data_IF_580215009826
#
_entry.id   IF_580215009826
#
_cell.length_a   1.000
_cell.length_b   1.000
_cell.length_c   1.000
_cell.angle_alpha   90.00
_cell.angle_beta   90.00
_cell.angle_gamma   90.00
#
_symmetry.space_group_name_H-M   'P 1'
#
loop_
_entity.id
_entity.type
_entity.pdbx_description
1 polymer ?
#
# COMPACT_ATOMS: atom_id res chain seq x y z
N UNK A 1 10.11 6.62 15.36
CA UNK A 1 10.56 8.16 15.17
C UNK A 1 10.88 8.34 16.43
N UNK A 2 12.00 9.53 16.55
CA UNK A 2 12.55 10.27 18.10
C UNK A 2 11.33 11.31 18.11
N UNK A 3 10.36 10.83 19.37
CA UNK A 3 9.10 11.30 20.15
C UNK A 3 9.54 12.25 21.49
N UNK A 4 10.60 11.83 21.94
CA UNK A 4 11.13 12.61 23.50
C UNK A 4 12.05 13.16 23.17
N UNK A 5 13.06 13.72 21.38
CA UNK A 5 14.34 14.46 21.37
C UNK A 5 15.20 13.50 22.39
N UNK A 6 15.06 12.38 22.34
CA UNK A 6 16.37 12.20 23.03
C UNK A 6 17.80 11.62 22.01
N UNK A 7 17.53 12.09 20.58
CA UNK A 7 18.06 11.47 19.86
C UNK A 7 18.14 10.08 19.12
N UNK A 8 17.49 9.24 19.98
CA UNK A 8 16.45 7.49 19.36
C UNK A 8 15.28 7.80 18.80
N UNK A 9 15.07 6.10 18.05
CA UNK A 9 13.68 5.92 17.56
C UNK A 9 12.69 5.36 18.25
N UNK A 10 11.92 5.75 18.68
CA UNK A 10 10.85 5.05 19.12
C UNK A 10 9.50 4.47 18.62
N UNK A 11 9.15 3.70 19.71
CA UNK A 11 7.73 3.41 18.66
C UNK A 11 6.51 4.11 19.53
N UNK A 12 4.95 4.56 18.84
CA UNK A 12 4.00 4.99 19.25
C UNK A 12 3.01 3.62 18.55
N UNK A 13 2.32 3.58 19.76
CA UNK A 13 0.93 2.15 19.01
C UNK A 13 -0.23 2.71 19.39
N UNK A 14 -1.38 2.36 18.38
CA UNK A 14 -2.50 2.55 19.22
C UNK A 14 -3.37 0.93 19.22
N UNK A 15 -4.14 1.12 20.59
CA UNK A 15 -4.64 -0.27 20.98
C UNK A 15 -5.62 -0.32 20.16
N UNK A 16 -6.98 -1.13 19.54
CA UNK A 16 -8.13 -2.07 19.61
C UNK A 16 -8.96 -1.49 21.15
N UNK A 17 -8.94 -1.35 22.03
CA UNK A 17 -9.92 -0.12 22.66
C UNK A 17 -9.51 0.97 22.68
N UNK A 18 -8.39 1.51 22.17
CA UNK A 18 -8.60 3.04 22.37
C UNK A 18 -7.32 3.26 22.95
N UNK A 19 -6.80 2.74 23.72
CA UNK A 19 -5.43 3.32 24.27
C UNK A 19 -4.30 3.82 23.07
N UNK A 20 -3.39 4.61 23.58
CA UNK A 20 -1.70 5.18 22.85
C UNK A 20 -0.95 3.99 23.70
N UNK A 21 0.22 3.45 23.83
CA UNK A 21 1.09 3.05 24.16
C UNK A 21 2.05 3.67 23.52
N UNK A 22 3.34 3.85 24.28
CA UNK A 22 4.72 4.76 23.87
C UNK A 22 5.80 3.20 24.54
N UNK A 23 6.39 2.88 23.71
CA UNK A 23 7.74 2.33 23.72
C UNK A 23 8.98 2.93 23.81
N UNK A 24 10.00 3.56 24.72
CA UNK A 24 11.07 4.35 24.44
C UNK A 24 12.20 3.18 24.28
N UNK A 25 12.86 3.28 23.47
CA UNK A 25 14.21 2.78 22.78
C UNK A 25 15.64 3.28 24.04
N UNK A 26 16.02 2.36 24.49
CA UNK A 26 17.01 2.54 25.83
C UNK A 26 18.53 2.33 24.74
N UNK A 27 20.18 3.21 25.33
CA UNK A 27 20.86 3.41 24.62
C UNK A 27 21.35 2.38 24.38
N UNK A 28 21.00 1.19 24.64
CA UNK A 28 21.55 -0.39 24.13
C UNK A 28 20.37 -0.46 22.62
N UNK A 29 19.61 0.49 21.95
CA UNK A 29 18.46 -0.28 21.22
C UNK A 29 17.39 -1.25 21.60
N UNK A 30 17.30 -1.38 22.82
CA UNK A 30 15.91 -2.27 22.74
C UNK A 30 14.97 -1.52 23.23
N UNK A 31 13.56 -1.90 23.17
CA UNK A 31 12.37 -1.45 23.46
C UNK A 31 11.93 -1.54 24.51
N UNK A 32 11.91 -0.77 25.84
CA UNK A 32 10.80 -1.04 27.26
C UNK A 32 9.91 -1.78 26.97
N UNK A 33 9.47 -1.82 28.38
CA UNK A 33 7.89 -2.59 28.17
C UNK A 33 6.72 -1.48 28.23
N UNK A 34 6.29 -1.24 27.14
CA UNK A 34 5.06 -0.23 26.77
C UNK A 34 4.62 0.58 27.71
N UNK A 35 3.98 1.12 27.73
CA UNK A 35 3.09 2.16 28.95
C UNK A 35 2.11 3.22 28.41
N UNK A 36 1.15 3.30 28.76
CA UNK A 36 0.11 4.32 28.44
C UNK A 36 0.70 5.29 28.23
N UNK A 37 -0.10 6.49 27.63
CA UNK A 37 0.13 7.69 27.39
C UNK A 37 -1.02 7.89 28.66
N UNK A 38 -0.89 9.49 29.12
CA UNK A 38 -1.17 9.77 30.09
C UNK A 38 -1.98 10.60 30.27
N UNK A 39 -2.91 11.07 30.20
CA UNK A 39 -3.80 12.72 30.09
C UNK A 39 -3.18 13.81 31.46
N UNK A 40 -3.42 14.80 31.28
CA UNK A 40 -3.23 16.19 32.49
C UNK A 40 -3.98 15.56 33.59
N UNK A 41 -5.00 14.60 33.34
CA UNK A 41 -6.04 14.60 34.49
C UNK A 41 -5.40 13.38 35.41
N UNK A 42 -4.12 12.24 34.73
CA UNK A 42 -3.37 11.33 35.70
C UNK A 42 -4.49 10.54 34.98
N UNK A 43 -5.23 10.17 33.72
CA UNK A 43 -5.75 8.69 33.48
C UNK A 43 -5.58 8.64 31.83
N UNK A 44 -5.10 7.34 31.51
CA UNK A 44 -4.92 6.53 30.10
C UNK A 44 -5.50 7.20 29.26
N UNK A 45 -4.69 8.40 28.47
CA UNK A 45 -5.07 8.34 27.18
C UNK A 45 -5.85 7.84 26.11
N UNK A 46 -7.47 7.74 26.00
CA UNK A 46 -8.09 6.85 25.22
C UNK A 46 -9.20 7.19 24.28
N UNK A 47 -9.05 7.46 22.64
CA UNK A 47 -9.81 8.21 22.07
C UNK A 47 -10.35 6.94 21.10
N UNK A 48 -11.54 5.97 21.04
CA UNK A 48 -12.35 5.38 20.60
C UNK A 48 -11.96 4.38 20.07
N UNK A 49 -11.89 3.39 18.97
CA UNK A 49 -11.80 2.21 18.98
C UNK A 49 -10.99 1.83 17.91
N UNK A 50 -9.64 0.98 17.73
CA UNK A 50 -8.52 0.80 17.24
C UNK A 50 -7.98 2.10 16.80
N UNK A 51 -7.21 2.40 16.89
CA UNK A 51 -6.86 3.86 16.85
C UNK A 51 -5.32 3.80 16.25
N UNK A 52 -4.75 4.65 15.47
CA UNK A 52 -3.93 5.34 14.92
C UNK A 52 -3.41 6.23 15.32
N UNK A 53 -2.02 6.45 16.04
CA UNK A 53 -1.73 7.87 16.84
C UNK A 53 -0.72 8.04 15.37
N UNK A 54 -0.91 9.29 15.42
CA UNK A 54 0.32 10.16 14.38
C UNK A 54 0.89 11.47 15.36
N UNK A 55 1.61 11.20 15.45
CA UNK A 55 2.93 12.39 16.39
C UNK A 55 3.55 13.26 15.56
N UNK A 56 2.88 14.76 15.38
CA UNK A 56 3.33 15.65 14.94
C UNK A 56 2.77 16.78 15.38
N UNK A 57 4.15 17.82 15.36
CA UNK A 57 3.91 19.36 15.62
C UNK A 57 2.92 20.30 15.20
N UNK A 58 1.64 20.34 15.23
CA UNK A 58 0.29 20.62 14.56
C UNK A 58 0.31 22.18 14.32
N UNK A 59 0.98 22.10 15.19
CA UNK A 59 0.46 24.26 15.84
C UNK A 59 2.12 25.03 16.09
N UNK A 60 3.29 23.97 15.02
CA UNK A 60 4.05 24.92 15.07
C UNK A 60 4.55 25.66 16.33
N UNK A 61 4.64 24.82 17.31
CA UNK A 61 4.62 25.46 18.50
C UNK A 61 6.39 24.73 19.38
N UNK A 62 6.56 23.33 18.67
CA UNK A 62 7.86 22.92 18.79
C UNK A 62 7.88 21.79 20.27
N UNK A 63 6.31 21.30 19.81
CA UNK A 63 6.20 20.00 20.68
C UNK A 63 4.74 19.15 19.76
N UNK A 64 5.12 18.06 19.82
CA UNK A 64 4.33 17.20 19.04
C UNK A 64 2.76 16.69 19.95
N UNK A 65 1.93 16.88 18.97
CA UNK A 65 0.54 16.53 19.26
C UNK A 65 0.48 15.37 18.81
N UNK A 66 -0.66 14.68 18.96
CA UNK A 66 -1.19 13.45 18.32
C UNK A 66 -2.43 13.96 17.47
N UNK A 67 -2.30 13.68 16.39
CA UNK A 67 -3.74 13.07 15.75
C UNK A 67 -3.71 11.48 15.45
N UNK A 68 -5.13 11.39 15.92
CA UNK A 68 -5.79 9.91 15.97
C UNK A 68 -6.80 9.14 15.22
N UNK A 69 -6.45 8.25 14.21
CA UNK A 69 -7.50 7.58 13.32
C UNK A 69 -7.78 6.90 13.94
N UNK A 70 -9.30 6.67 13.54
CA UNK A 70 -10.11 5.25 14.44
C UNK A 70 -11.18 4.50 13.55
N UNK A 71 -11.43 3.28 13.75
CA UNK A 71 -11.62 2.43 13.07
C UNK A 71 -13.45 2.89 13.04
N UNK A 72 -14.15 3.78 13.67
CA UNK A 72 -15.20 4.27 13.05
C UNK A 72 -15.07 5.83 12.33
N UNK A 73 -13.96 5.71 11.41
CA UNK A 73 -13.77 6.81 10.73
C UNK A 73 -14.21 8.25 11.30
N UNK A 74 -13.41 8.18 12.13
CA UNK A 74 -12.88 9.45 13.16
C UNK A 74 -11.48 9.55 13.57
N UNK A 75 -11.26 11.43 12.50
CA UNK A 75 -9.89 11.58 12.89
C UNK A 75 -10.23 12.81 14.28
N UNK A 76 -9.07 12.88 14.82
CA UNK A 76 -9.17 13.73 16.20
C UNK A 76 -7.67 13.82 16.28
N UNK A 77 -7.52 15.06 17.00
CA UNK A 77 -6.26 15.78 17.38
C UNK A 77 -6.13 15.79 18.94
N UNK A 78 -5.22 15.61 20.07
CA UNK A 78 -4.89 15.96 21.16
C UNK A 78 -3.86 16.46 21.35
N UNK A 79 -3.87 17.50 21.96
CA UNK A 79 -2.86 19.08 21.88
C UNK A 79 -1.77 18.30 22.87
N UNK A 80 -0.48 18.56 22.68
CA UNK A 80 0.30 18.42 23.85
C UNK A 80 0.91 20.41 23.96
N UNK A 81 0.52 20.48 25.62
CA UNK A 81 0.62 21.68 26.60
C UNK A 81 1.95 21.87 26.70
N UNK A 82 2.65 20.80 26.86
CA UNK A 82 4.11 20.86 27.60
C UNK A 82 5.45 20.57 26.52
N UNK A 83 6.04 19.55 26.85
CA UNK A 83 7.01 19.46 25.67
C UNK A 83 7.28 18.13 25.16
N UNK A 84 8.34 17.92 24.50
CA UNK A 84 8.51 16.86 23.57
C UNK A 84 8.76 15.75 24.92
N UNK A 85 9.66 15.77 25.69
CA UNK A 85 10.23 14.84 27.30
C UNK A 85 9.12 14.88 28.04
N UNK A 86 8.35 15.65 27.94
CA UNK A 86 7.65 16.29 29.67
C UNK A 86 6.20 16.49 28.85
N UNK A 87 5.37 15.65 27.86
CA UNK A 87 4.35 16.05 27.30
C UNK A 87 2.91 15.94 28.34
N UNK A 88 2.27 17.00 28.29
CA UNK A 88 0.91 17.64 29.09
C UNK A 88 0.03 17.34 27.97
N UNK A 89 -1.06 15.98 28.07
CA UNK A 89 -2.28 15.79 26.90
C UNK A 89 -3.22 16.43 27.52
N UNK A 90 -3.61 16.88 26.47
CA UNK A 90 -4.94 17.46 26.75
C UNK A 90 -6.38 16.20 27.06
N UNK A 91 -7.19 16.15 28.00
CA UNK A 91 -7.84 14.95 28.45
C UNK A 91 -9.11 14.65 27.98
N UNK A 92 -9.22 15.52 26.74
CA UNK A 92 -10.46 15.16 25.51
C UNK A 92 -10.18 15.81 24.71
N UNK A 93 -9.96 14.58 23.70
CA UNK A 93 -9.53 14.78 21.74
C UNK A 93 -10.82 15.72 21.34
N UNK A 94 -10.22 16.77 20.45
CA UNK A 94 -10.62 16.97 19.74
C UNK A 94 -11.04 16.75 18.45
N UNK A 95 -12.31 16.42 18.07
CA UNK A 95 -12.89 15.33 16.69
C UNK A 95 -12.17 17.18 15.80
N UNK A 96 -11.50 16.28 14.63
CA UNK A 96 -11.12 17.33 13.54
C UNK A 96 -12.19 17.51 12.40
N UNK A 97 -12.33 18.91 12.16
CA UNK A 97 -13.36 19.25 11.32
C UNK A 97 -12.99 20.23 10.20
N UNK A 98 -13.89 20.17 8.86
CA UNK A 98 -12.80 21.10 7.58
C UNK A 98 -13.58 22.81 8.31
N UNK A 99 -12.62 23.53 7.59
CA UNK A 99 -12.91 25.21 7.92
C UNK A 99 -14.49 25.32 7.79
N UNK A 100 -15.27 24.35 7.05
CA UNK A 100 -16.75 24.43 6.89
C UNK A 100 -17.32 24.14 8.03
N UNK A 101 -16.86 23.26 8.80
CA UNK A 101 -17.45 23.00 9.93
C UNK A 101 -17.73 20.76 9.73
N UNK A 102 -17.15 20.73 8.41
CA UNK A 102 -17.72 19.27 8.03
C UNK A 102 -16.99 18.28 9.09
N UNK A 103 -17.29 17.21 9.95
CA UNK A 103 -16.75 16.15 10.55
C UNK A 103 -15.59 15.26 9.51
N UNK A 104 -14.06 15.56 9.66
CA UNK A 104 -13.63 14.58 8.40
C UNK A 104 -13.47 13.31 9.20
N UNK A 105 -13.28 12.33 8.46
CA UNK A 105 -13.34 11.09 8.55
C UNK A 105 -12.41 10.42 7.88
N UNK A 106 -11.66 9.27 8.83
CA UNK A 106 -10.42 8.16 8.41
C UNK A 106 -10.08 8.07 9.63
N UNK A 107 -9.23 6.68 9.07
CA UNK A 107 -8.33 5.65 10.15
C UNK A 107 -6.94 5.25 10.60
N UNK A 108 -6.48 6.65 9.82
CA UNK A 108 -4.54 6.65 9.97
C UNK A 108 -4.26 8.11 9.00
N UNK A 109 -3.89 8.96 10.44
CA UNK A 109 -3.30 9.75 9.55
C UNK A 109 -1.68 10.05 9.38
N UNK A 110 -1.80 11.03 7.96
CA UNK A 110 -0.36 11.33 7.53
C UNK A 110 -0.40 12.80 7.41
N UNK A 111 0.65 13.66 8.03
CA UNK A 111 0.83 14.97 7.94
C UNK A 111 2.16 14.96 6.77
N UNK A 112 2.04 15.64 5.68
CA UNK A 112 2.89 16.33 4.51
C UNK A 112 2.64 16.99 3.78
N UNK A 113 3.77 18.28 3.45
CA UNK A 113 3.55 19.08 2.31
C UNK A 113 2.76 18.51 0.87
N UNK A 114 1.15 17.89 0.69
CA UNK A 114 1.39 17.00 -0.63
C UNK A 114 1.31 18.16 -1.25
N UNK A 115 0.98 19.34 -1.74
CA UNK A 115 1.21 20.04 -2.27
C UNK A 115 2.05 21.26 -2.93
N UNK A 116 3.25 21.15 -1.88
CA UNK A 116 4.58 22.04 -2.25
C UNK A 116 4.52 23.09 -1.47
N UNK A 117 3.18 23.89 -1.13
CA UNK A 117 2.97 25.33 -0.45
C UNK A 117 3.65 25.18 0.83
N UNK A 118 4.25 24.56 1.61
CA UNK A 118 5.02 24.63 2.85
C UNK A 118 4.52 24.28 4.26
N UNK A 119 3.20 24.43 3.70
CA UNK A 119 1.66 24.02 4.98
C UNK A 119 2.36 22.46 4.95
N UNK A 120 1.70 22.09 6.45
CA UNK A 120 1.29 20.45 6.53
C UNK A 120 0.38 19.84 6.04
N UNK A 121 -0.72 19.19 5.16
CA UNK A 121 -1.70 19.04 4.80
C UNK A 121 -2.50 17.22 5.76
N UNK A 122 -3.16 17.23 5.54
CA UNK A 122 -3.66 15.75 6.25
C UNK A 122 -4.24 14.91 5.22
N UNK A 123 -3.41 13.95 4.95
CA UNK A 123 -3.72 12.89 4.40
C UNK A 123 -4.29 11.28 5.64
N UNK A 124 -5.64 10.88 4.49
CA UNK A 124 -6.13 10.06 5.71
C UNK A 124 -6.37 8.93 5.16
N UNK A 125 -6.10 7.49 5.60
CA UNK A 125 -6.87 5.87 5.05
C UNK A 125 -8.16 5.94 5.75
N UNK A 126 -8.98 4.88 5.35
CA UNK A 126 -9.80 4.57 5.30
C UNK A 126 -10.06 2.63 5.81
N UNK A 127 -11.39 2.89 6.92
CA UNK A 127 -11.65 1.71 6.92
C UNK A 127 -11.89 1.14 5.43
N UNK A 128 -12.89 1.60 4.96
CA UNK A 128 -13.70 0.40 3.96
C UNK A 128 -12.97 1.06 2.36
N UNK A 129 -11.42 0.96 2.70
CA UNK A 129 -10.80 1.60 1.32
C UNK A 129 -10.61 3.13 0.55
N UNK A 130 -9.25 2.95 -0.23
CA UNK A 130 -9.49 4.32 -0.62
C UNK A 130 -8.30 5.32 0.34
N UNK A 131 -7.57 6.79 -0.06
CA UNK A 131 -6.87 7.83 1.33
C UNK A 131 -7.52 8.83 0.04
N UNK A 132 -7.50 9.90 0.84
CA UNK A 132 -8.53 10.98 1.25
C UNK A 132 -7.54 12.32 1.55
N UNK A 133 -7.23 13.35 0.85
CA UNK A 133 -6.54 14.39 0.79
C UNK A 133 -7.39 15.52 1.75
N UNK A 134 -6.39 16.09 2.82
CA UNK A 134 -7.64 17.42 3.09
C UNK A 134 -6.29 18.56 2.80
N UNK A 135 -6.39 19.35 1.82
CA UNK A 135 -5.25 20.80 2.44
C UNK A 135 -5.56 21.12 3.30
N UNK A 136 -4.66 22.08 4.08
CA UNK A 136 -4.19 22.87 4.92
C UNK A 136 -4.67 24.23 4.27
N UNK A 137 -5.45 24.66 4.05
CA UNK A 137 -5.54 26.50 3.74
C UNK A 137 -5.46 27.23 4.62
N UNK A 138 -4.60 26.98 5.87
CA UNK A 138 -4.47 27.71 7.44
C UNK A 138 -3.30 28.38 6.97
N UNK A 139 -2.70 28.36 7.92
CA UNK A 139 -1.45 28.57 8.37
C UNK A 139 -0.81 27.64 9.21
N UNK A 140 0.69 27.52 9.57
CA UNK A 140 1.48 26.84 9.99
C UNK A 140 1.17 26.67 11.40
N UNK A 141 0.40 27.38 12.05
CA UNK A 141 0.44 27.60 13.67
C UNK A 141 -1.35 27.29 14.13
N UNK A 142 -1.98 27.65 12.65
CA UNK A 142 -3.87 27.26 13.15
C UNK A 142 -4.13 26.18 11.52
N UNK A 143 -3.65 25.41 11.79
CA UNK A 143 -3.68 24.54 10.66
C UNK A 143 -5.49 24.65 10.27
N UNK A 144 -6.30 24.93 9.22
CA UNK A 144 -7.38 24.84 8.33
C UNK A 144 -7.69 24.29 7.13
N UNK A 145 -8.47 23.01 7.42
CA UNK A 145 -8.13 21.73 6.43
C UNK A 145 -9.37 22.28 5.17
N UNK A 146 -9.29 21.68 3.78
CA UNK A 146 -10.41 22.47 3.05
C UNK A 146 -11.25 20.92 3.04
N UNK A 147 -12.15 20.95 2.20
CA UNK A 147 -12.89 19.76 2.22
C UNK A 147 -12.40 18.77 1.34
N UNK A 148 -12.75 17.45 1.41
CA UNK A 148 -11.99 16.18 0.90
C UNK A 148 -11.57 16.02 -0.20
N UNK A 149 -10.23 15.59 -0.92
CA UNK A 149 -10.49 14.96 -2.25
C UNK A 149 -9.55 13.90 -2.03
N UNK A 150 -9.89 13.25 -2.82
CA UNK A 150 -9.71 11.60 -2.86
C UNK A 150 -8.59 11.40 -4.09
N UNK A 151 -7.31 11.13 -3.55
CA UNK A 151 -5.56 10.69 -4.11
C UNK A 151 -6.00 9.40 -4.54
N UNK A 152 -6.54 8.23 -3.93
CA UNK A 152 -6.68 6.74 -4.20
C UNK A 152 -8.34 6.77 -3.72
N UNK A 153 -8.81 6.05 -5.11
CA UNK A 153 -10.06 5.65 -5.30
C UNK A 153 -10.55 4.53 -4.37
N UNK A 154 -11.98 4.01 -4.07
CA UNK A 154 -12.12 3.17 -3.21
C UNK A 154 -12.40 1.65 -4.38
N UNK A 155 -11.60 0.66 -3.76
CA UNK A 155 -11.70 -0.81 -4.64
C UNK A 155 -13.10 -1.22 -4.67
N UNK A 156 -13.41 -1.17 -5.69
CA UNK A 156 -14.82 -2.14 -6.23
C UNK A 156 -15.01 -3.50 -4.53
N UNK A 157 -13.93 -3.73 -4.78
CA UNK A 157 -13.99 -5.37 -3.42
C UNK A 157 -13.31 -4.69 -2.58
N UNK A 158 -13.71 -4.40 -1.91
CA UNK A 158 -12.56 -3.77 -0.60
C UNK A 158 -12.23 -4.61 0.67
N UNK A 159 -13.67 -5.60 1.27
CA UNK A 159 -13.45 -6.65 1.92
C UNK A 159 -12.83 -7.78 1.50
N UNK A 160 -12.58 -8.10 0.81
CA UNK A 160 -12.14 -9.79 0.14
C UNK A 160 -13.54 -10.35 -0.37
N UNK A 161 -13.29 -10.28 -1.97
CA UNK A 161 -13.61 -11.50 -2.71
C UNK A 161 -13.02 -11.98 -3.49
N UNK A 162 -11.24 -11.74 -3.21
CA UNK A 162 -10.75 -11.89 -4.36
C UNK A 162 -10.38 -13.78 -4.48
N UNK A 163 -10.31 -14.12 -5.57
CA UNK A 163 -10.03 -15.83 -5.22
C UNK A 163 -8.16 -15.89 -5.13
N UNK A 164 -8.00 -16.96 -4.70
CA UNK A 164 -6.43 -17.05 -4.41
C UNK A 164 -5.70 -17.12 -5.55
N UNK A 165 -4.76 -16.52 -5.68
CA UNK A 165 -4.15 -16.19 -7.32
C UNK A 165 -4.64 -14.75 -7.88
N UNK A 166 -5.79 -13.89 -7.52
CA UNK A 166 -6.02 -13.14 -7.82
C UNK A 166 -5.47 -11.73 -7.89
N UNK A 167 -4.95 -11.07 -8.42
CA UNK A 167 -4.13 -9.36 -8.23
C UNK A 167 -4.86 -8.67 -7.93
N UNK A 168 -5.04 -7.98 -6.51
CA UNK A 168 -6.20 -7.41 -6.94
C UNK A 168 -5.66 -5.50 -7.57
N UNK A 169 -6.17 -4.70 -7.78
CA UNK A 169 -6.73 -3.96 -8.54
C UNK A 169 -6.80 -2.49 -8.16
N UNK A 170 -6.38 -2.83 -7.02
CA UNK A 170 -6.11 -1.57 -5.67
C UNK A 170 -6.65 -1.62 -4.37
N UNK A 171 -6.21 -0.62 -3.53
CA UNK A 171 -5.85 -1.44 -2.10
C UNK A 171 -7.33 -1.47 -1.50
N UNK A 172 -7.24 -2.45 -0.34
CA UNK A 172 -8.09 -2.95 0.34
C UNK A 172 -8.82 -2.20 1.61
N UNK A 173 -9.34 -2.50 2.29
CA UNK A 173 -10.16 -2.35 3.56
C UNK A 173 -8.94 -1.84 4.70
N UNK A 174 -9.21 -1.09 5.32
CA UNK A 174 -8.06 -0.86 6.40
C UNK A 174 -6.70 -0.24 5.62
N UNK A 175 -6.71 0.59 4.97
CA UNK A 175 -5.80 1.68 4.66
C UNK A 175 -5.01 2.29 5.42
N UNK A 176 -3.77 2.01 5.22
CA UNK A 176 -2.35 2.92 6.31
C UNK A 176 -1.68 3.63 5.01
N UNK A 177 -1.72 4.48 5.44
CA UNK A 177 -0.71 5.94 4.38
C UNK A 177 0.71 6.31 5.13
N UNK A 178 1.63 6.57 4.26
CA UNK A 178 2.53 7.15 4.68
C UNK A 178 3.54 7.68 3.48
N UNK A 179 3.61 9.60 3.64
CA UNK A 179 3.62 10.18 3.03
C UNK A 179 5.27 10.59 2.87
N UNK A 180 6.13 10.61 2.05
CA UNK A 180 7.41 10.90 1.76
C UNK A 180 7.71 10.72 0.07
N UNK A 181 8.58 11.03 -0.08
CA UNK A 181 9.76 11.40 -1.13
C UNK A 181 10.39 9.93 -1.72
N UNK A 182 9.57 9.12 -2.34
CA UNK A 182 10.15 7.72 -2.42
C UNK A 182 10.97 7.49 -3.17
N UNK A 183 11.11 8.27 -4.36
CA UNK A 183 12.06 7.81 -5.50
C UNK A 183 12.98 9.11 -5.70
N UNK A 184 13.00 10.18 -4.09
CA UNK A 184 13.89 11.61 -4.50
C UNK A 184 13.82 12.43 -5.93
N UNK A 185 12.95 12.76 -6.40
CA UNK A 185 12.30 13.74 -7.14
C UNK A 185 12.08 15.04 -6.64
N UNK A 186 11.98 15.05 -5.69
CA UNK A 186 11.76 16.10 -4.68
C UNK A 186 9.74 16.15 -4.54
N UNK A 187 9.47 15.66 -4.80
CA UNK A 187 7.54 15.01 -4.61
C UNK A 187 7.53 14.14 -3.50
N UNK A 188 6.36 14.69 -2.69
CA UNK A 188 6.22 13.34 -1.69
C UNK A 188 5.17 12.66 -2.72
N UNK A 189 5.63 10.98 -2.24
CA UNK A 189 4.97 9.93 -2.56
C UNK A 189 4.03 9.26 -1.68
N UNK A 190 3.20 8.49 -2.51
CA UNK A 190 2.38 7.85 -1.23
C UNK A 190 2.39 6.19 -1.43
N UNK A 191 2.87 5.49 0.10
CA UNK A 191 2.94 4.07 0.27
C UNK A 191 1.48 4.08 0.80
N UNK A 192 1.29 2.94 0.75
CA UNK A 192 0.01 2.78 1.20
C UNK A 192 -0.12 1.29 1.41
N UNK A 193 -0.19 1.02 2.97
CA UNK A 193 -0.79 -0.74 3.21
C UNK A 193 -2.18 -0.83 3.10
N UNK A 194 -2.53 -2.16 3.23
CA UNK A 194 -4.02 -2.51 3.19
C UNK A 194 -4.32 -3.63 3.88
N UNK A 195 -5.54 -4.22 3.99
CA UNK A 195 -5.82 -5.75 4.30
C UNK A 195 -6.72 -6.14 3.23
N UNK A 196 -6.65 -7.32 2.59
CA UNK A 196 -8.34 -8.23 2.07
C UNK A 196 -8.23 -9.63 2.52
N UNK A 197 -9.25 -9.95 2.20
CA UNK A 197 -9.60 -11.65 1.88
C UNK A 197 -9.25 -12.27 0.57
N UNK A 198 -8.52 -12.82 0.89
CA UNK A 198 -8.83 -14.12 -0.48
C UNK A 198 -8.94 -15.41 -0.63
N UNK A 199 -10.21 -15.69 -0.67
CA UNK A 199 -11.23 -17.17 -0.64
C UNK A 199 -10.25 -17.94 -1.50
N UNK A 200 -10.29 -19.47 -1.15
CA UNK A 200 -10.03 -20.69 -1.61
C UNK A 200 -11.30 -21.75 -1.44
N UNK A 201 -11.28 -22.61 -2.27
CA UNK A 201 -11.89 -24.20 -2.01
C UNK A 201 -10.56 -25.01 -1.79
N UNK A 202 -11.02 -25.67 -0.78
CA UNK A 202 -10.51 -27.51 -0.46
C UNK A 202 -11.34 -28.27 -1.54
N UNK A 203 -10.51 -29.41 -1.40
CA UNK A 203 -11.07 -30.38 -2.20
C UNK A 203 -12.62 -30.47 -1.74
N UNK A 204 -13.42 -31.24 -2.56
CA UNK A 204 -14.64 -31.76 -1.76
C UNK A 204 -14.72 -32.76 -0.83
N UNK A 205 -15.24 -32.67 0.23
CA UNK A 205 -15.83 -33.96 1.06
C UNK A 205 -15.93 -34.76 0.93
N UNK A 206 -15.06 -36.55 0.98
CA UNK A 206 -15.43 -37.68 0.84
C UNK A 206 -16.80 -38.36 1.09
N UNK A 207 -17.60 -39.01 0.54
CA UNK A 207 -18.73 -40.21 1.14
C UNK A 207 -18.88 -40.27 2.66
N UNK A 208 -17.58 -40.35 2.75
CA UNK A 208 -17.21 -41.09 4.74
C UNK A 208 -17.62 -39.50 5.33
N UNK A 209 -16.93 -38.29 5.07
CA UNK A 209 -16.97 -37.27 5.41
C UNK A 209 -18.61 -36.17 5.52
N UNK A 210 -18.83 -36.63 4.23
CA UNK A 210 -20.44 -36.38 4.28
C UNK A 210 -21.23 -36.85 5.25
N UNK A 211 -21.38 -38.32 5.51
CA UNK A 211 -22.14 -39.34 6.34
C UNK A 211 -21.45 -38.54 7.65
N UNK A 212 -20.13 -38.58 7.71
CA UNK A 212 -19.81 -37.98 9.44
C UNK A 212 -21.07 -36.77 9.79
N UNK A 213 -20.08 -35.75 9.18
CA UNK A 213 -20.88 -34.45 9.26
C UNK A 213 -22.64 -34.24 9.06
N UNK A 214 -23.27 -35.21 8.23
CA UNK A 214 -24.68 -35.62 8.50
C UNK A 214 -25.17 -35.66 10.06
N UNK A 215 -24.47 -37.14 10.27
CA UNK A 215 -24.75 -37.57 11.86
C UNK A 215 -24.26 -36.98 12.83
N UNK A 216 -23.20 -35.72 12.61
CA UNK A 216 -22.74 -34.66 13.88
C UNK A 216 -23.37 -33.71 14.01
N UNK A 217 -23.97 -33.14 12.58
CA UNK A 217 -25.28 -31.76 12.37
C UNK A 217 -26.38 -31.77 13.94
N UNK A 218 -27.04 -33.07 14.19
CA UNK A 218 -28.05 -32.40 14.99
C UNK A 218 -27.05 -32.24 17.05
N UNK A 219 -26.33 -33.27 17.09
CA UNK A 219 -24.89 -32.83 17.83
C UNK A 219 -24.82 -31.33 18.16
N UNK A 220 -24.44 -30.77 16.68
CA UNK A 220 -23.51 -29.36 16.99
C UNK A 220 -24.81 -28.84 17.06
N UNK A 221 -26.05 -29.08 16.56
CA UNK A 221 -26.91 -27.90 16.77
C UNK A 221 -27.24 -27.71 18.29
N UNK A 222 -27.25 -28.77 18.47
CA UNK A 222 -27.86 -28.76 20.33
C UNK A 222 -27.08 -28.31 21.37
N UNK A 223 -25.60 -28.15 20.52
CA UNK A 223 -24.82 -27.64 21.52
C UNK A 223 -24.56 -25.99 21.23
N UNK A 224 -25.13 -25.96 19.86
CA UNK A 224 -24.91 -24.42 19.34
C UNK A 224 -26.13 -23.89 19.82
N UNK A 225 -26.89 -24.09 19.91
CA UNK A 225 -28.62 -23.66 20.59
C UNK A 225 -28.23 -23.10 22.34
N UNK A 226 -27.81 -24.27 23.13
CA UNK A 226 -27.23 -23.73 24.50
C UNK A 226 -26.10 -22.68 24.89
N UNK A 227 -25.51 -22.84 23.77
CA UNK A 227 -24.56 -21.72 23.26
C UNK A 227 -24.85 -20.22 23.38
N UNK A 228 -25.85 -20.13 22.58
CA UNK A 228 -26.88 -18.54 21.93
C UNK A 228 -27.62 -18.54 22.74
N UNK A 229 -28.54 -19.27 23.81
CA UNK A 229 -28.99 -18.81 24.64
C UNK A 229 -28.50 -17.84 25.68
N UNK A 230 -27.20 -18.20 26.30
CA UNK A 230 -26.26 -17.29 26.64
C UNK A 230 -25.44 -16.49 26.10
N UNK A 231 -25.33 -16.33 24.92
CA UNK A 231 -24.56 -15.08 24.09
C UNK A 231 -25.90 -14.03 24.23
N UNK A 232 -27.09 -14.49 23.81
CA UNK A 232 -28.20 -13.46 23.85
C UNK A 232 -28.55 -12.62 24.96
N UNK A 233 -28.55 -13.53 26.12
CA UNK A 233 -28.25 -12.60 27.68
C UNK A 233 -27.24 -11.76 27.58
N UNK A 234 -25.91 -12.29 27.23
CA UNK A 234 -25.01 -11.12 26.98
C UNK A 234 -25.27 -9.55 25.96
N UNK A 235 -25.70 -10.09 24.85
CA UNK A 235 -26.35 -9.46 23.86
C UNK A 235 -27.11 -8.63 24.31
N UNK A 236 -28.10 -8.58 25.41
CA UNK A 236 -29.10 -7.89 26.03
C UNK A 236 -28.52 -6.96 26.77
N UNK A 237 -27.65 -6.95 27.92
CA UNK A 237 -26.75 -6.20 28.19
C UNK A 237 -26.65 -4.94 27.39
N UNK A 238 -25.65 -5.56 26.30
CA UNK A 238 -24.71 -4.87 25.50
C UNK A 238 -25.95 -3.76 24.59
N UNK A 239 -27.18 -4.08 23.91
CA UNK A 239 -28.29 -3.93 23.63
C UNK A 239 -28.68 -2.73 24.49
N UNK A 240 -28.55 -2.74 25.70
CA UNK A 240 -29.49 -1.93 27.05
C UNK A 240 -27.83 -1.22 27.50
N UNK A 241 -27.14 -1.50 26.97
CA UNK A 241 -26.05 -0.60 27.22
C UNK A 241 -25.53 -0.45 28.91
N UNK A 242 -25.65 -1.94 29.23
CA UNK A 242 -25.47 -2.14 30.75
C UNK A 242 -24.20 -3.14 30.87
N UNK A 243 -23.24 -2.38 31.87
CA UNK A 243 -22.03 -3.77 32.06
C UNK A 243 -22.85 -4.89 32.12
N UNK A 244 -22.16 -5.88 31.49
CA UNK A 244 -21.95 -7.51 31.73
C UNK A 244 -21.58 -8.02 32.92
N UNK A 245 -23.04 -8.35 33.70
CA UNK A 245 -22.93 -8.59 34.98
C UNK A 245 -21.33 -10.18 34.93
N UNK A 246 -20.84 -9.89 36.14
CA UNK A 246 -19.44 -11.22 36.24
C UNK A 246 -19.97 -12.51 36.15
N UNK A 247 -21.03 -12.61 36.79
CA UNK A 247 -21.50 -13.82 36.51
C UNK A 247 -21.82 -14.21 34.92
N UNK A 248 -22.76 -13.61 34.58
CA UNK A 248 -22.97 -13.82 33.32
C UNK A 248 -21.81 -13.93 31.98
N UNK A 249 -20.56 -13.27 32.60
CA UNK A 249 -19.30 -13.28 31.91
C UNK A 249 -18.52 -14.61 31.99
N UNK A 250 -18.67 -15.33 33.30
CA UNK A 250 -18.56 -16.64 33.68
C UNK A 250 -19.26 -17.45 32.97
N UNK A 251 -20.64 -17.65 32.93
CA UNK A 251 -21.50 -18.76 31.85
C UNK A 251 -21.29 -18.62 30.62
N UNK A 252 -21.01 -16.80 29.81
CA UNK A 252 -20.40 -17.04 28.22
C UNK A 252 -19.38 -17.93 28.25
N UNK A 253 -18.14 -17.88 28.80
CA UNK A 253 -16.95 -18.03 28.92
C UNK A 253 -17.38 -19.67 29.06
N UNK A 254 -17.80 -20.60 30.08
CA UNK A 254 -17.59 -21.98 30.42
C UNK A 254 -19.15 -22.17 29.44
N UNK A 255 -19.56 -21.52 28.51
CA UNK A 255 -20.21 -22.36 27.08
C UNK A 255 -19.63 -22.12 25.80
N UNK A 256 -18.73 -21.06 25.89
CA UNK A 256 -18.05 -21.16 24.81
C UNK A 256 -16.82 -21.50 24.52
N UNK A 257 -16.17 -22.26 26.29
CA UNK A 257 -15.13 -23.58 26.28
C UNK A 257 -15.83 -24.84 25.70
N UNK A 258 -17.05 -24.87 25.87
CA UNK A 258 -18.00 -26.34 26.18
C UNK A 258 -18.41 -26.37 24.65
N UNK A 259 -18.78 -25.49 23.95
CA UNK A 259 -19.45 -25.55 22.44
C UNK A 259 -17.86 -24.81 21.34
N UNK A 260 -16.58 -24.66 21.96
CA UNK A 260 -15.67 -24.37 20.88
C UNK A 260 -14.91 -26.37 20.38
N UNK A 261 -15.08 -27.04 20.70
CA UNK A 261 -14.68 -28.33 20.20
C UNK A 261 -15.70 -28.83 19.36
N UNK A 262 -16.76 -28.25 19.30
CA UNK A 262 -18.23 -28.60 18.55
C UNK A 262 -17.89 -27.59 17.15
N UNK A 263 -17.86 -26.61 17.58
CA UNK A 263 -17.35 -25.69 16.84
C UNK A 263 -16.63 -25.59 15.63
N UNK A 264 -15.55 -26.60 16.17
CA UNK A 264 -13.76 -26.71 15.73
C UNK A 264 -13.91 -27.68 14.42
N UNK A 265 -14.73 -28.97 14.48
CA UNK A 265 -15.08 -30.15 14.11
C UNK A 265 -16.09 -29.76 12.81
N UNK A 266 -17.31 -29.04 13.48
CA UNK A 266 -18.41 -28.53 12.01
C UNK A 266 -17.45 -28.20 11.34
N UNK A 267 -16.15 -26.66 11.30
CA UNK A 267 -15.04 -26.07 10.56
C UNK A 267 -14.94 -26.58 10.14
N UNK A 268 -14.03 -28.04 10.39
CA UNK A 268 -13.09 -29.23 9.95
C UNK A 268 -14.04 -29.29 8.45
N UNK A 269 -15.02 -29.69 8.17
CA UNK A 269 -16.20 -29.57 6.79
C UNK A 269 -16.65 -28.74 6.20
N UNK A 270 -16.02 -27.55 6.56
CA UNK A 270 -16.27 -26.21 5.67
C UNK A 270 -15.25 -26.30 4.88
N UNK A 271 -14.93 -26.07 3.10
CA UNK A 271 -14.48 -26.14 1.49
C UNK A 271 -13.92 -24.54 1.68
N UNK A 272 -14.88 -23.62 1.45
CA UNK A 272 -14.37 -22.15 1.29
C UNK A 272 -13.44 -21.86 2.64
N UNK A 273 -12.33 -21.52 2.09
CA UNK A 273 -11.65 -20.82 3.20
C UNK A 273 -11.48 -19.56 3.06
N UNK A 274 -10.54 -19.41 3.91
CA UNK A 274 -9.46 -17.34 3.37
C UNK A 274 -8.28 -17.45 3.96
N UNK A 275 -7.75 -16.65 3.08
CA UNK A 275 -6.43 -15.93 3.92
C UNK A 275 -6.56 -14.39 4.11
N UNK A 276 -5.97 -13.99 5.12
CA UNK A 276 -5.84 -12.41 5.08
C UNK A 276 -4.64 -12.23 4.49
N UNK A 277 -4.55 -11.06 3.63
CA UNK A 277 -3.19 -11.14 3.24
C UNK A 277 -3.30 -9.23 2.58
N UNK A 278 -2.22 -8.91 3.10
CA UNK A 278 -2.11 -7.08 2.89
C UNK A 278 -1.22 -6.98 1.79
N UNK A 279 -1.43 -5.70 0.89
CA UNK A 279 -0.41 -5.20 -0.01
C UNK A 279 -0.19 -4.44 0.55
N UNK A 280 1.01 -3.55 -0.34
CA UNK A 280 2.29 -2.64 -0.03
C UNK A 280 1.58 -2.08 -1.53
N UNK A 281 1.21 -0.97 -1.54
CA UNK A 281 0.96 -0.06 -2.73
C UNK A 281 1.53 1.14 -2.70
N UNK A 282 2.73 1.27 -4.15
CA UNK A 282 3.39 2.62 -4.41
C UNK A 282 3.23 3.16 -5.11
N UNK A 283 2.63 4.38 -4.42
CA UNK A 283 1.87 5.72 -5.67
C UNK A 283 2.82 6.78 -5.68
N UNK A 284 3.67 6.26 -6.92
CA UNK A 284 4.65 7.85 -7.44
C UNK A 284 3.56 9.31 -7.90
N UNK A 285 3.78 10.29 -7.36
CA UNK A 285 3.72 11.17 -7.58
C UNK A 285 4.67 11.74 -8.79
N UNK A 286 4.05 12.61 -9.67
CA UNK A 286 3.98 12.53 -11.40
C UNK A 286 3.58 14.33 -10.87
N UNK A 287 4.56 15.05 -11.93
CA UNK A 287 3.95 16.76 -12.03
C UNK A 287 2.83 16.72 -13.11
N UNK A 288 2.46 17.65 -12.96
CA UNK A 288 1.18 18.16 -14.09
C UNK A 288 1.82 18.36 -15.30
N UNK A 289 3.39 18.34 -15.63
CA UNK A 289 3.88 17.64 -16.92
C UNK A 289 4.19 16.40 -17.15
N UNK A 290 3.78 15.36 -16.06
CA UNK A 290 3.86 13.81 -16.03
C UNK A 290 2.33 13.43 -16.41
N UNK A 291 1.29 14.38 -15.66
CA UNK A 291 0.06 14.34 -15.83
C UNK A 291 -0.16 14.49 -17.27
N UNK A 292 0.32 15.30 -17.85
CA UNK A 292 0.03 16.02 -19.58
C UNK A 292 1.56 15.13 -20.30
N UNK A 293 1.88 14.54 -19.68
CA UNK A 293 3.08 13.48 -20.21
C UNK A 293 3.65 12.17 -20.62
N UNK A 294 1.93 11.36 -19.82
CA UNK A 294 2.23 10.36 -20.80
C UNK A 294 1.83 10.12 -21.92
N UNK A 295 2.73 11.15 -23.01
CA UNK A 295 2.25 10.86 -24.26
C UNK A 295 2.39 8.97 -24.44
N UNK A 296 1.31 8.98 -24.98
CA UNK A 296 0.66 7.68 -25.24
C UNK A 296 1.61 6.52 -25.56
N UNK A 297 1.30 5.80 -24.71
CA UNK A 297 2.35 4.05 -24.96
C UNK A 297 1.82 3.52 -25.41
N UNK A 298 2.47 3.61 -26.94
CA UNK A 298 2.68 2.45 -27.88
C UNK A 298 3.09 1.26 -27.40
N UNK A 299 2.57 -0.22 -26.81
CA UNK A 299 2.67 -1.55 -26.45
C UNK A 299 2.41 -2.06 -27.54
N UNK A 300 3.41 -2.73 -27.79
CA UNK A 300 3.38 -3.54 -28.58
C UNK A 300 3.43 -5.08 -27.56
N UNK A 301 3.15 -6.11 -29.01
CA UNK A 301 3.44 -7.54 -27.76
C UNK A 301 3.98 -8.54 -29.58
N UNK A 302 4.47 -9.34 -29.09
CA UNK A 302 4.46 -10.48 -30.01
C UNK A 302 5.01 -11.56 -29.27
N UNK A 303 4.08 -12.20 -29.39
CA UNK A 303 4.59 -14.01 -28.33
C UNK A 303 4.45 -13.57 -26.96
N UNK A 304 5.75 -14.20 -26.25
CA UNK A 304 5.87 -13.88 -24.88
C UNK A 304 6.84 -12.45 -24.66
N UNK A 305 6.80 -11.79 -25.54
CA UNK A 305 7.12 -10.52 -25.44
C UNK A 305 6.43 -8.69 -25.24
N UNK A 306 6.23 -8.07 -24.26
CA UNK A 306 5.93 -6.97 -24.68
C UNK A 306 6.87 -6.11 -24.88
N UNK A 307 6.80 -4.43 -25.84
CA UNK A 307 7.68 -3.50 -25.34
C UNK A 307 7.14 -2.71 -25.11
N UNK A 308 6.85 -1.40 -23.96
CA UNK A 308 6.49 -0.20 -23.87
C UNK A 308 7.27 0.84 -24.31
N UNK A 309 6.95 2.00 -25.14
CA UNK A 309 8.23 2.89 -25.10
C UNK A 309 7.56 4.45 -24.58
N UNK A 310 8.42 4.68 -23.42
CA UNK A 310 8.06 6.29 -22.95
C UNK A 310 8.65 7.16 -23.08
N UNK A 311 8.94 8.40 -23.09
CA UNK A 311 9.65 9.58 -22.91
C UNK A 311 9.24 10.65 -22.22
N UNK A 312 10.22 11.03 -21.41
CA UNK A 312 10.04 12.02 -20.51
C UNK A 312 11.06 13.29 -20.47
N UNK A 313 10.46 14.60 -20.67
CA UNK A 313 11.47 15.79 -21.02
C UNK A 313 12.92 16.03 -19.92
N UNK A 314 13.86 16.25 -20.43
CA UNK A 314 14.77 16.58 -19.63
C UNK A 314 14.84 17.86 -18.80
N UNK A 315 14.54 18.03 -17.74
CA UNK A 315 14.08 19.18 -16.51
C UNK A 315 15.38 20.02 -16.97
N UNK A 316 14.78 21.48 -17.35
CA UNK A 316 15.55 22.72 -17.48
C UNK A 316 16.28 22.69 -19.35
N UNK A 317 16.11 21.55 -20.04
CA UNK A 317 16.99 21.65 -21.16
C UNK A 317 15.31 20.99 -22.26
N UNK A 318 14.95 22.13 -22.96
CA UNK A 318 13.85 22.35 -24.15
C UNK A 318 14.66 21.39 -25.22
N UNK A 319 13.84 20.64 -25.97
CA UNK A 319 13.61 19.55 -26.73
C UNK A 319 14.38 18.41 -26.41
N UNK A 320 15.29 18.32 -24.98
CA UNK A 320 15.90 17.06 -24.88
C UNK A 320 14.82 16.00 -24.25
N UNK A 321 15.34 14.99 -24.23
CA UNK A 321 14.28 13.73 -23.86
C UNK A 321 14.89 12.70 -23.18
N UNK A 322 14.51 11.66 -22.20
CA UNK A 322 14.98 10.74 -21.91
C UNK A 322 14.11 9.49 -22.20
N UNK A 323 14.61 9.00 -22.97
CA UNK A 323 13.72 7.47 -23.38
C UNK A 323 13.68 6.27 -22.82
N UNK A 324 12.64 6.02 -22.88
CA UNK A 324 12.68 4.11 -22.33
C UNK A 324 12.10 3.27 -22.82
N UNK A 325 12.22 1.96 -23.29
CA UNK A 325 11.93 1.19 -23.87
C UNK A 325 11.96 -0.18 -23.17
N UNK A 326 10.67 0.15 -22.21
CA UNK A 326 10.93 -1.59 -21.28
C UNK A 326 10.12 -2.82 -22.28
N UNK A 327 11.24 -3.62 -22.20
CA UNK A 327 10.72 -5.08 -22.61
C UNK A 327 10.23 -6.12 -21.41
N UNK A 328 9.18 -6.71 -21.49
CA UNK A 328 8.28 -7.10 -20.21
C UNK A 328 8.63 -8.53 -20.83
N UNK A 329 8.82 -9.83 -20.43
CA UNK A 329 9.14 -11.12 -20.82
C UNK A 329 7.89 -11.84 -19.78
N UNK A 330 7.60 -12.53 -20.53
CA UNK A 330 6.41 -13.45 -20.11
C UNK A 330 6.87 -14.79 -19.27
N UNK A 331 6.52 -15.21 -17.43
CA UNK A 331 6.99 -16.24 -17.13
C UNK A 331 7.68 -17.45 -17.48
N UNK A 332 8.60 -18.36 -17.27
CA UNK A 332 9.52 -19.06 -18.45
C UNK A 332 10.08 -18.73 -19.53
N UNK A 333 10.26 -17.48 -19.84
CA UNK A 333 10.43 -16.92 -20.66
C UNK A 333 11.69 -16.02 -21.10
N UNK A 334 12.87 -15.82 -21.94
CA UNK A 334 13.92 -14.79 -21.71
C UNK A 334 14.14 -14.46 -22.99
N UNK A 335 15.10 -13.12 -23.05
CA UNK A 335 15.44 -12.56 -24.46
C UNK A 335 16.85 -12.58 -23.93
N UNK A 336 17.47 -12.57 -24.93
CA UNK A 336 19.24 -12.35 -24.86
C UNK A 336 19.85 -10.76 -24.30
N UNK A 337 20.58 -10.48 -23.39
CA UNK A 337 21.25 -9.80 -23.34
C UNK A 337 22.66 -9.72 -23.82
N UNK A 338 23.56 -10.30 -23.52
CA UNK A 338 24.65 -10.86 -24.66
C UNK A 338 24.53 -12.11 -25.06
N UNK A 339 25.45 -12.27 -26.03
CA UNK A 339 25.86 -13.51 -26.70
C UNK A 339 27.08 -13.42 -27.13
N UNK A 340 27.59 -14.32 -28.05
CA UNK A 340 29.21 -14.50 -28.44
C UNK A 340 28.68 -13.69 -29.79
N UNK A 341 30.06 -12.92 -30.54
CA UNK A 341 29.91 -12.42 -31.62
C UNK A 341 29.55 -13.34 -33.03
N UNK A 342 29.64 -14.19 -33.17
CA UNK A 342 29.48 -15.74 -33.46
C UNK A 342 28.19 -16.17 -33.70
N UNK A 343 27.66 -16.01 -32.23
CA UNK A 343 25.90 -16.16 -32.29
C UNK A 343 25.07 -16.27 -33.36
N UNK A 344 24.22 -16.61 -33.75
CA UNK A 344 23.13 -16.65 -34.77
C UNK A 344 22.16 -15.96 -33.95
N UNK A 345 22.11 -15.82 -32.77
CA UNK A 345 20.82 -14.86 -31.95
C UNK A 345 20.99 -13.79 -32.02
N UNK A 346 20.48 -12.93 -31.69
CA UNK A 346 20.58 -11.42 -31.39
C UNK A 346 20.66 -11.12 -29.78
N UNK A 347 21.35 -10.15 -29.55
CA UNK A 347 21.16 -9.17 -28.22
C UNK A 347 20.21 -8.42 -28.41
N UNK A 348 19.55 -8.42 -27.43
CA UNK A 348 18.28 -7.32 -27.38
C UNK A 348 18.37 -6.37 -27.51
N UNK A 349 18.56 -5.26 -28.32
CA UNK A 349 19.22 -4.61 -28.82
C UNK A 349 17.93 -2.97 -29.31
N UNK A 350 17.75 -2.34 -28.56
CA UNK A 350 17.16 -0.94 -28.79
C UNK A 350 17.81 0.11 -29.71
N UNK A 351 16.59 0.82 -30.46
CA UNK A 351 16.99 1.45 -31.30
C UNK A 351 16.06 2.94 -30.94
N UNK A 352 16.19 4.20 -31.76
CA UNK A 352 15.33 5.06 -31.88
C UNK A 352 15.89 5.57 -33.13
N UNK A 353 14.79 5.90 -34.17
CA UNK A 353 14.85 6.51 -35.29
C UNK A 353 14.45 8.15 -35.16
N UNK A 354 15.53 8.74 -35.46
CA UNK A 354 15.95 10.06 -35.26
C UNK A 354 15.25 11.06 -35.89
N UNK A 355 14.16 11.93 -35.97
CA UNK A 355 14.03 12.81 -37.07
C UNK A 355 15.24 13.97 -37.51
N UNK A 356 15.07 14.19 -38.75
CA UNK A 356 16.21 15.37 -39.56
C UNK A 356 16.81 16.84 -38.18
N UNK A 357 17.83 16.79 -38.15
CA UNK A 357 18.48 17.59 -36.46
C UNK A 357 18.10 17.29 -35.35
N UNK A 358 17.78 16.11 -35.00
CA UNK A 358 17.40 15.19 -33.87
C UNK A 358 19.32 14.47 -33.59
N UNK A 359 19.66 14.54 -32.65
CA UNK A 359 20.44 13.47 -31.72
C UNK A 359 20.37 12.70 -30.79
N UNK A 360 21.24 11.82 -30.82
CA UNK A 360 21.44 11.04 -28.86
C UNK A 360 22.47 11.44 -28.76
N UNK A 361 21.98 11.72 -27.10
CA UNK A 361 23.13 12.26 -25.96
C UNK A 361 23.84 10.81 -25.66
N UNK A 362 23.29 9.98 -25.40
CA UNK A 362 23.58 9.04 -24.92
C UNK A 362 23.50 7.59 -25.45
N UNK A 363 24.36 6.35 -25.46
CA UNK A 363 23.65 5.16 -26.17
C UNK A 363 22.76 4.65 -25.36
N UNK A 364 22.39 3.24 -25.62
CA UNK A 364 21.08 2.57 -24.42
C UNK A 364 21.83 2.17 -23.61
N UNK A 365 21.69 2.16 -22.20
CA UNK A 365 22.00 0.91 -21.11
C UNK A 365 20.78 0.57 -20.83
N UNK A 366 20.96 0.14 -19.44
CA UNK A 366 19.86 -0.70 -18.70
C UNK A 366 20.80 -1.05 -17.05
N UNK A 367 19.86 -1.05 -16.53
CA UNK A 367 20.48 -1.71 -14.78
C UNK A 367 19.64 -3.00 -14.71
N UNK A 368 19.01 -3.00 -15.63
CA UNK A 368 18.71 -4.35 -15.22
C UNK A 368 19.69 -5.65 -15.54
N UNK A 369 19.92 -6.45 -14.47
CA UNK A 369 20.48 -7.89 -14.01
C UNK A 369 20.63 -8.90 -14.87
N UNK A 370 21.34 -8.92 -15.79
CA UNK A 370 21.24 -10.40 -16.61
C UNK A 370 21.14 -11.66 -16.23
N UNK A 371 21.01 -12.84 -16.76
CA UNK A 371 21.26 -14.02 -15.55
C UNK A 371 22.47 -14.83 -16.59
N UNK A 372 23.31 -15.35 -16.24
CA UNK A 372 23.95 -16.39 -16.80
C UNK A 372 23.40 -17.43 -17.80
N UNK A 373 23.64 -17.85 -19.03
CA UNK A 373 23.26 -18.72 -19.73
C UNK A 373 24.02 -20.42 -18.61
N UNK A 374 23.91 -21.36 -18.88
CA UNK A 374 24.11 -22.74 -17.76
C UNK A 374 24.85 -23.21 -18.88
N UNK A 375 24.50 -22.90 -20.36
CA UNK A 375 25.11 -23.71 -21.49
C UNK A 375 26.04 -22.99 -21.82
N UNK A 376 26.19 -21.60 -21.36
CA UNK A 376 27.37 -20.56 -22.67
C UNK A 376 28.13 -19.89 -21.25
N UNK A 377 29.31 -19.49 -21.33
CA UNK A 377 29.95 -18.65 -20.48
C UNK A 377 29.98 -17.12 -20.54
N UNK A 378 29.75 -16.93 -22.25
CA UNK A 378 29.79 -15.89 -22.51
C UNK A 378 28.15 -15.50 -22.82
N UNK A 379 27.35 -16.29 -22.85
CA UNK A 379 25.77 -15.65 -22.97
C UNK A 379 25.25 -15.73 -21.75
N UNK A 380 24.70 -14.33 -21.51
CA UNK A 380 23.63 -14.15 -20.65
C UNK A 380 22.05 -13.15 -20.75
N UNK A 381 21.04 -13.88 -20.76
CA UNK A 381 19.54 -13.45 -20.72
C UNK A 381 19.09 -12.62 -19.91
N UNK A 382 17.64 -11.85 -20.29
CA UNK A 382 17.08 -11.27 -19.25
C UNK A 382 15.77 -11.42 -19.23
N UNK A 383 15.17 -12.20 -17.86
CA UNK A 383 14.27 -12.58 -17.72
C UNK A 383 13.12 -11.10 -17.00
N UNK A 384 12.01 -11.41 -16.95
CA UNK A 384 10.69 -10.31 -16.85
C UNK A 384 10.45 -9.10 -17.10
N UNK A 385 11.36 -8.08 -16.21
CA UNK A 385 11.33 -6.14 -16.77
C UNK A 385 12.33 -6.32 -16.58
N UNK A 386 13.03 -5.69 -17.67
CA UNK A 386 13.70 -5.03 -18.25
C UNK A 386 13.87 -3.60 -18.98
N UNK A 387 14.48 -2.66 -18.67
CA UNK A 387 14.24 -1.34 -18.89
C UNK A 387 15.38 -0.91 -19.30
N UNK A 388 15.58 -0.60 -20.67
CA UNK A 388 16.95 0.16 -21.44
C UNK A 388 16.27 2.08 -22.03
N UNK A 389 17.24 2.30 -21.37
CA UNK A 389 16.92 4.01 -21.46
C UNK A 389 17.74 4.77 -22.30
N UNK A 390 18.06 5.79 -23.26
CA UNK A 390 18.88 6.66 -23.44
C UNK A 390 18.06 8.25 -23.50
N UNK A 391 19.22 9.41 -23.44
CA UNK A 391 18.74 10.59 -24.10
C UNK A 391 19.30 11.01 -25.37
N UNK A 392 17.56 11.76 -25.76
CA UNK A 392 17.92 12.09 -27.38
C UNK A 392 17.73 14.00 -27.09
N UNK A 393 18.67 14.76 -28.03
CA UNK A 393 18.15 15.94 -28.46
C UNK A 393 17.24 15.90 -29.71
N UNK A 394 15.94 16.80 -29.89
CA UNK A 394 15.51 17.12 -31.17
C UNK A 394 15.31 18.52 -31.28
N UNK A 395 16.36 19.40 -30.43
CA UNK A 395 16.27 20.78 -30.61
C UNK A 395 15.10 21.59 -30.31
N UNK A 396 13.74 20.72 -30.46
CA UNK A 396 12.53 21.57 -29.76
C UNK A 396 11.67 20.76 -29.81
N UNK A 397 10.37 21.16 -28.88
CA UNK A 397 9.34 20.39 -28.67
C UNK A 397 8.93 19.09 -29.65
N UNK A 398 8.70 17.99 -29.49
CA UNK A 398 8.33 16.66 -30.31
C UNK A 398 6.88 17.07 -30.96
N UNK A 399 6.73 17.41 -31.83
CA UNK A 399 5.16 17.09 -32.91
C UNK A 399 5.50 16.72 -33.80
N UNK A 400 6.33 15.46 -33.72
CA UNK A 400 5.80 14.00 -34.46
C UNK A 400 6.22 12.53 -33.16
N UNK A 401 5.80 11.60 -33.66
CA UNK A 401 6.28 10.64 -33.16
C UNK A 401 7.62 10.01 -33.11
N UNK A 402 7.53 9.67 -32.46
CA UNK A 402 9.54 9.11 -31.72
C UNK A 402 9.31 7.50 -32.11
N UNK A 403 9.61 6.75 -33.33
CA UNK A 403 9.77 5.88 -33.61
C UNK A 403 10.81 4.79 -32.67
N UNK A 404 10.62 3.91 -32.03
CA UNK A 404 11.95 2.94 -31.24
C UNK A 404 11.37 1.72 -31.75
N UNK A 405 12.67 0.85 -32.10
CA UNK A 405 12.82 -0.59 -32.06
C UNK A 405 13.78 -1.68 -31.36
N UNK A 406 13.34 -2.78 -30.88
CA UNK A 406 14.06 -3.46 -30.38
C UNK A 406 13.99 -4.74 -31.04
N UNK A 407 15.34 -5.18 -31.80
CA UNK A 407 15.50 -6.34 -32.03
C UNK A 407 15.99 -7.15 -30.78
N UNK A 408 15.42 -8.48 -31.08
CA UNK A 408 15.46 -9.79 -29.83
C UNK A 408 15.27 -10.81 -30.89
N UNK A 409 15.63 -11.75 -29.83
CA UNK A 409 14.47 -13.46 -29.98
C UNK A 409 14.26 -13.75 -28.01
N UNK A 410 13.06 -14.29 -28.35
CA UNK A 410 12.90 -14.76 -27.08
C UNK A 410 12.83 -16.75 -27.26
N UNK A 411 13.19 -16.59 -25.97
CA UNK A 411 13.41 -18.70 -25.58
C UNK A 411 12.42 -18.62 -24.67
N UNK A 412 12.01 -20.09 -24.75
CA UNK A 412 11.71 -21.14 -23.47
C UNK A 412 12.88 -22.05 -23.13
N UNK A 413 12.44 -22.85 -21.93
CA UNK A 413 13.12 -24.01 -21.96
C UNK A 413 13.60 -25.42 -23.06
N UNK A 414 12.61 -24.71 -24.05
CA UNK A 414 12.55 -26.28 -25.12
C UNK A 414 12.25 -25.67 -26.32
N UNK A 415 12.07 -24.23 -27.06
CA UNK A 415 12.26 -23.45 -28.37
C UNK A 415 12.27 -22.18 -27.82
N UNK A 416 12.67 -21.62 -29.32
CA UNK A 416 12.92 -20.10 -29.59
C UNK A 416 11.90 -20.01 -30.04
N UNK A 417 11.53 -18.54 -30.38
CA UNK A 417 10.79 -17.88 -31.47
C UNK A 417 11.76 -17.33 -32.43
N UNK A 418 11.23 -16.90 -33.66
CA UNK A 418 11.74 -16.57 -34.71
C UNK A 418 12.86 -14.67 -34.11
N UNK A 419 13.93 -14.61 -34.73
CA UNK A 419 14.33 -13.44 -34.65
C UNK A 419 13.38 -12.34 -35.10
N UNK A 420 13.24 -11.65 -34.09
CA UNK A 420 12.50 -10.67 -34.71
C UNK A 420 12.76 -8.91 -34.15
N UNK A 421 11.48 -8.02 -34.52
CA UNK A 421 12.38 -6.50 -34.12
C UNK A 421 10.48 -6.38 -34.01
N UNK A 422 10.68 -5.60 -32.59
CA UNK A 422 9.30 -4.79 -32.14
C UNK A 422 9.61 -3.70 -31.97
N UNK A 423 8.08 -3.17 -32.43
CA UNK A 423 8.21 -1.52 -32.72
C UNK A 423 7.15 -0.78 -31.84
N UNK A 424 7.68 0.34 -31.08
CA UNK A 424 7.03 1.36 -30.42
C UNK A 424 6.96 2.28 -30.99
N UNK A 425 6.53 3.30 -30.56
CA UNK A 425 6.34 4.92 -30.86
C UNK A 425 5.87 5.63 -29.58
N UNK A 426 6.00 6.96 -29.48
CA UNK A 426 6.38 7.61 -28.46
C UNK A 426 5.78 9.16 -29.00
N UNK A 427 4.56 9.77 -28.28
CA UNK A 427 4.17 11.13 -29.02
C UNK A 427 3.73 11.72 -27.78
N UNK A 428 4.04 13.52 -27.94
CA UNK A 428 4.18 14.33 -27.05
C UNK A 428 2.79 15.31 -26.78
#
# INVERSE_FOLDING_TARGET
MDYDNDGDLDVLSGSYTGEIYFFERDEDGNLAQGRFLMASDGKPLVTGTSVTPEAVDVDADGDLDLVIGTRTSGAYVVENSGTRSAPSWAPKPRRLKTAKGTRIKGSNAHHADWDGDGLLDLILGSESSGVVWHKNIGSKKVAAYAESQTLVGRSAKPSGNLKAGETPQGPGYRTKVHVTDWNGDGRVDLLVGDAQFASYELPPLTEEQLAEKAAFQPVHDAAKEKYWKVVEERNDCVRARKPIPEELQARYKAANDAFAPFRKKMYSFTRRRSKCHGWVWLYLRGSEADAVGRAGAAASREGAVALEVTASPVKGKEGQYLLSATVTVDPGWHVYAAVPADSPYPATTPRVELPAGASLLSDWTTTTPSVPSPDSPDTTWFEGRVVFSCKVNCGQRLTKPLAVTVAMQACDASTCMPPTTLKGSVSF
#
